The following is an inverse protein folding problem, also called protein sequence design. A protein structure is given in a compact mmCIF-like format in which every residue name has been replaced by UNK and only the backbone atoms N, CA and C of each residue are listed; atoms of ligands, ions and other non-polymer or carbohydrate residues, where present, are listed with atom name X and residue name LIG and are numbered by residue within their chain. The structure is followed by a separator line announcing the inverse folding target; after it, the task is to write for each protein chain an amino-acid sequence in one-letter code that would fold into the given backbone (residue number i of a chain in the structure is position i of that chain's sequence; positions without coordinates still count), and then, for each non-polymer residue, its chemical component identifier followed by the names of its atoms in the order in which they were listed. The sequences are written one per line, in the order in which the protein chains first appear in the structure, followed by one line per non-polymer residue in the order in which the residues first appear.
data_IF_837850867783
#
_entry.id   IF_837850867783
#
_cell.length_a   1.000
_cell.length_b   1.000
_cell.length_c   1.000
_cell.angle_alpha   90.00
_cell.angle_beta   90.00
_cell.angle_gamma   90.00
#
_symmetry.space_group_name_H-M   'P 1'
#
loop_
_entity.id
_entity.type
_entity.pdbx_description
1 polymer ?
#
# COMPACT_ATOMS: atom_id res chain seq x y z
N UNK A 1 8.67 7.94 -16.90
CA UNK A 1 8.90 6.14 -17.65
C UNK A 1 7.54 5.71 -17.53
N UNK A 2 7.61 5.17 -18.92
CA UNK A 2 5.51 4.37 -18.98
C UNK A 2 6.31 2.90 -18.35
N UNK A 3 4.97 2.27 -18.47
CA UNK A 3 5.33 0.94 -17.58
C UNK A 3 6.00 0.19 -18.55
N UNK A 4 5.86 -0.01 -19.93
CA UNK A 4 6.64 -0.98 -20.23
C UNK A 4 8.17 -0.65 -19.92
N UNK A 5 8.81 0.53 -20.04
CA UNK A 5 9.87 0.52 -19.56
C UNK A 5 10.44 0.70 -18.45
N UNK A 6 9.32 0.27 -17.05
CA UNK A 6 9.66 0.04 -15.96
C UNK A 6 9.96 -1.70 -15.64
N UNK A 7 9.36 -2.50 -16.85
CA UNK A 7 8.86 -3.72 -16.89
C UNK A 7 10.14 -4.09 -16.80
N UNK A 8 11.08 -3.45 -18.43
CA UNK A 8 12.37 -3.80 -18.76
C UNK A 8 13.51 -3.58 -17.99
N UNK A 9 13.34 -2.36 -17.27
CA UNK A 9 14.33 -2.34 -16.18
C UNK A 9 14.01 -2.93 -15.28
N UNK A 10 13.09 -3.27 -14.63
CA UNK A 10 12.89 -4.85 -13.77
C UNK A 10 13.21 -6.30 -14.38
N UNK A 11 13.41 -6.20 -15.51
CA UNK A 11 14.27 -7.40 -16.04
C UNK A 11 15.47 -7.42 -15.67
N UNK A 12 15.94 -6.04 -16.38
CA UNK A 12 17.76 -6.58 -15.87
C UNK A 12 18.87 -6.30 -14.58
N UNK A 13 17.28 -6.30 -13.85
CA UNK A 13 17.48 -6.65 -12.44
C UNK A 13 17.12 -7.71 -11.55
N UNK A 14 16.22 -9.01 -12.60
CA UNK A 14 15.57 -9.96 -12.23
C UNK A 14 17.05 -10.97 -11.08
N UNK A 15 16.72 -10.89 -10.53
CA UNK A 15 17.24 -11.94 -8.97
C UNK A 15 16.88 -11.90 -7.79
N UNK A 16 17.29 -12.54 -6.64
CA UNK A 16 16.56 -12.67 -5.40
C UNK A 16 16.20 -10.83 -5.06
N UNK A 17 16.20 -10.00 -5.21
CA UNK A 17 16.34 -8.66 -4.83
C UNK A 17 15.25 -7.81 -6.27
N UNK A 18 14.78 -8.48 -6.99
CA UNK A 18 13.94 -7.96 -8.02
C UNK A 18 12.94 -7.11 -7.50
N UNK A 19 12.96 -5.33 -8.22
CA UNK A 19 12.14 -4.62 -7.54
C UNK A 19 10.88 -4.65 -7.82
N UNK A 20 10.00 -4.32 -6.79
CA UNK A 20 8.49 -4.17 -6.87
C UNK A 20 8.39 -2.83 -7.72
N UNK A 21 7.13 -3.07 -8.24
CA UNK A 21 6.31 -2.08 -8.91
C UNK A 21 4.99 -1.71 -8.38
N UNK A 22 4.91 -0.58 -7.25
CA UNK A 22 4.03 -0.37 -6.64
C UNK A 22 3.23 0.82 -7.49
N UNK A 23 1.92 1.35 -7.73
CA UNK A 23 1.17 2.68 -7.78
C UNK A 23 0.40 2.84 -7.15
N UNK A 24 0.72 4.71 -6.68
CA UNK A 24 0.00 5.47 -5.40
C UNK A 24 -1.26 5.57 -6.59
N UNK A 25 -2.15 5.34 -6.47
CA UNK A 25 -3.59 5.81 -7.15
C UNK A 25 -4.28 6.73 -6.68
N UNK A 26 -4.04 7.27 -5.27
CA UNK A 26 -4.95 8.27 -4.43
C UNK A 26 -3.73 9.43 -4.27
N UNK A 27 -3.60 10.15 -5.33
CA UNK A 27 -2.52 11.15 -4.94
C UNK A 27 -3.49 12.50 -5.28
N UNK A 28 -3.06 12.95 -3.95
CA UNK A 28 -3.87 14.16 -3.24
C UNK A 28 -3.36 15.49 -3.60
N UNK A 29 -2.62 15.52 -4.45
CA UNK A 29 -2.17 16.45 -5.27
C UNK A 29 -2.25 17.21 -6.26
N UNK A 30 -3.14 16.08 -7.03
CA UNK A 30 -3.19 16.29 -8.48
C UNK A 30 -4.68 17.01 -8.78
N UNK A 31 -4.32 17.41 -10.07
CA UNK A 31 -5.34 18.09 -10.47
C UNK A 31 -6.62 17.83 -11.46
N UNK A 32 -6.85 16.39 -10.91
CA UNK A 32 -8.03 15.52 -11.15
C UNK A 32 -9.46 15.44 -10.66
N UNK A 33 -10.37 16.41 -10.54
CA UNK A 33 -11.46 16.52 -9.84
C UNK A 33 -12.63 15.60 -9.71
N UNK A 34 -11.99 14.33 -10.38
CA UNK A 34 -12.83 12.94 -10.43
C UNK A 34 -12.82 12.31 -9.14
N UNK A 35 -13.70 12.90 -7.93
CA UNK A 35 -14.10 12.70 -6.42
C UNK A 35 -14.84 11.55 -6.49
N UNK A 36 -15.39 10.83 -7.89
CA UNK A 36 -15.36 9.53 -7.21
C UNK A 36 -14.85 8.20 -8.16
N UNK A 37 -13.64 8.21 -8.96
CA UNK A 37 -12.51 7.64 -8.92
C UNK A 37 -11.64 7.67 -7.81
N UNK A 38 -11.45 8.72 -7.15
CA UNK A 38 -10.31 8.90 -5.87
C UNK A 38 -11.44 8.36 -4.70
N UNK A 39 -12.78 8.47 -4.72
CA UNK A 39 -13.53 7.38 -3.46
C UNK A 39 -13.65 6.14 -3.66
N UNK A 40 -13.65 5.51 -4.85
CA UNK A 40 -14.05 3.72 -5.56
C UNK A 40 -12.82 3.13 -5.85
N UNK A 41 -11.64 2.44 -5.36
CA UNK A 41 -10.46 1.40 -5.44
C UNK A 41 -10.88 0.92 -6.39
N UNK A 42 -11.99 -0.07 -6.42
CA UNK A 42 -12.13 -1.38 -7.15
C UNK A 42 -11.51 -1.01 -9.00
N UNK A 43 -11.67 0.08 -9.32
CA UNK A 43 -11.09 0.24 -10.84
C UNK A 43 -9.81 0.00 -11.02
N UNK A 44 -9.06 0.58 -9.76
CA UNK A 44 -7.43 0.47 -9.68
C UNK A 44 -6.97 -0.70 -9.05
N UNK A 45 -7.79 -1.48 -8.24
CA UNK A 45 -7.67 -2.86 -8.52
C UNK A 45 -7.48 -3.98 -9.61
N UNK A 46 -8.64 -3.65 -9.84
CA UNK A 46 -8.55 -4.02 -11.60
C UNK A 46 -7.51 -3.78 -12.19
N UNK A 47 -7.75 -2.72 -12.76
CA UNK A 47 -6.36 -2.60 -13.48
C UNK A 47 -4.96 -2.46 -13.38
N UNK A 48 -4.51 -2.55 -11.93
CA UNK A 48 -3.38 -3.49 -11.15
C UNK A 48 -3.32 -4.66 -11.83
N UNK A 49 -4.47 -5.12 -11.86
CA UNK A 49 -4.54 -6.42 -12.00
C UNK A 49 -4.29 -6.97 -13.35
N UNK A 50 -5.01 -6.55 -14.31
CA UNK A 50 -4.70 -6.43 -15.55
C UNK A 50 -3.39 -5.58 -16.01
N UNK A 51 -2.48 -5.54 -15.26
CA UNK A 51 -1.21 -4.61 -15.82
C UNK A 51 -0.33 -5.48 -15.26
N UNK A 52 -0.64 -6.48 -14.59
CA UNK A 52 0.25 -6.92 -13.75
C UNK A 52 1.42 -6.56 -12.71
N UNK A 53 0.63 -5.33 -12.33
CA UNK A 53 1.30 -4.63 -11.63
C UNK A 53 1.58 -5.52 -10.09
N UNK A 54 2.75 -5.00 -9.19
CA UNK A 54 2.95 -5.61 -8.37
C UNK A 54 2.33 -5.33 -6.96
N UNK A 55 1.74 -3.89 -6.82
CA UNK A 55 0.77 -3.77 -5.88
C UNK A 55 0.46 -2.40 -5.99
N UNK A 56 -0.84 -2.14 -5.21
CA UNK A 56 -1.44 -0.40 -5.45
C UNK A 56 -1.22 0.19 -3.98
N UNK A 57 -1.13 1.56 -4.09
CA UNK A 57 -0.90 2.29 -2.53
C UNK A 57 -1.76 3.06 -2.36
N UNK A 58 -2.53 2.85 -1.51
CA UNK A 58 -4.25 3.62 -0.84
C UNK A 58 -3.76 4.59 0.13
N UNK A 59 -4.96 5.22 0.30
CA UNK A 59 -4.49 6.19 1.07
C UNK A 59 -6.02 7.22 2.14
N UNK A 60 -5.94 7.21 2.75
CA UNK A 60 -7.26 7.82 3.60
C UNK A 60 -7.48 9.27 2.36
N UNK A 61 -8.74 9.65 3.39
CA UNK A 61 -9.33 10.90 2.48
C UNK A 61 -8.39 12.12 2.40
N UNK A 62 -7.49 11.78 3.31
CA UNK A 62 -6.50 13.28 3.54
C UNK A 62 -5.23 12.79 3.68
N UNK A 63 -4.09 13.56 3.57
CA UNK A 63 -2.57 13.29 3.69
C UNK A 63 -2.72 13.14 5.27
N UNK A 64 -1.66 11.78 5.66
CA UNK A 64 -1.92 11.58 7.22
C UNK A 64 -3.39 10.90 7.90
N UNK A 65 -4.64 11.07 6.95
CA UNK A 65 -5.16 9.65 7.18
C UNK A 65 -5.48 8.91 6.80
N UNK A 66 -5.85 7.05 7.66
CA UNK A 66 -6.05 6.22 7.05
C UNK A 66 -7.21 5.44 5.90
N UNK A 67 -7.20 4.56 5.63
CA UNK A 67 -8.22 4.29 5.08
C UNK A 67 -9.56 4.02 6.34
N UNK A 68 -10.51 3.76 5.97
CA UNK A 68 -11.60 2.89 7.30
C UNK A 68 -11.43 1.23 7.03
N UNK A 69 -11.79 0.94 8.38
CA UNK A 69 -11.76 -0.41 8.42
C UNK A 69 -12.56 -1.29 7.26
N UNK A 70 -13.57 -0.82 7.50
CA UNK A 70 -14.89 -1.07 6.25
C UNK A 70 -14.22 -0.77 4.93
N UNK A 71 -13.64 0.20 4.32
CA UNK A 71 -13.27 0.11 3.11
C UNK A 71 -12.30 -1.44 2.99
N UNK A 72 -11.32 -1.12 3.65
CA UNK A 72 -10.31 -2.23 3.97
C UNK A 72 -10.65 -4.04 3.35
N UNK A 73 -11.67 -4.28 4.18
CA UNK A 73 -12.65 -5.19 4.27
C UNK A 73 -13.07 -5.31 2.65
N UNK A 74 -13.99 -4.72 2.33
CA UNK A 74 -14.58 -3.75 0.94
C UNK A 74 -13.57 -4.83 -0.15
N UNK A 75 -12.41 -3.82 -0.18
CA UNK A 75 -11.14 -3.96 -0.73
C UNK A 75 -10.66 -5.46 -0.80
N UNK A 76 -10.22 -6.03 0.04
CA UNK A 76 -9.80 -7.44 0.01
C UNK A 76 -10.89 -8.57 -0.52
N UNK A 77 -12.03 -7.98 -0.06
CA UNK A 77 -13.25 -8.97 -0.45
C UNK A 77 -13.41 -8.72 -1.89
N UNK A 78 -13.43 -7.95 -2.71
CA UNK A 78 -13.26 -7.89 -3.94
C UNK A 78 -12.08 -7.98 -4.76
N UNK A 79 -11.02 -7.78 -4.15
CA UNK A 79 -9.93 -8.72 -4.45
C UNK A 79 -9.78 -10.26 -4.25
N UNK A 80 -10.29 -10.81 -3.56
CA UNK A 80 -10.55 -11.86 -2.99
C UNK A 80 -11.49 -12.41 -4.57
N UNK A 81 -12.41 -12.14 -5.15
CA UNK A 81 -12.91 -12.38 -6.47
C UNK A 81 -12.72 -12.30 -7.64
N UNK A 82 -11.88 -10.52 -7.75
CA UNK A 82 -10.92 -10.75 -9.06
C UNK A 82 -10.64 -11.99 -9.50
N UNK A 83 -10.11 -12.78 -9.44
CA UNK A 83 -8.77 -14.47 -9.06
C UNK A 83 -9.63 -15.77 -8.67
N UNK A 84 -9.65 -16.44 -9.11
CA UNK A 84 -9.93 -17.62 -8.86
C UNK A 84 -9.11 -18.51 -7.94
N UNK A 85 -9.07 -19.36 -6.78
CA UNK A 85 -7.92 -19.25 -5.45
C UNK A 85 -6.74 -19.86 -6.17
N UNK A 86 -6.64 -20.50 -7.61
CA UNK A 86 -5.52 -21.45 -8.08
C UNK A 86 -4.43 -19.64 -8.40
N UNK A 87 -5.01 -18.60 -8.71
CA UNK A 87 -4.19 -17.37 -8.95
C UNK A 87 -4.14 -16.23 -7.68
N UNK A 88 -4.53 -16.97 -6.53
CA UNK A 88 -4.93 -16.08 -5.52
C UNK A 88 -3.32 -15.22 -5.51
N UNK A 89 -2.07 -15.80 -5.92
CA UNK A 89 -0.86 -15.11 -5.80
C UNK A 89 -0.06 -14.60 -6.80
N UNK A 90 -1.54 -13.99 -8.06
CA UNK A 90 -1.15 -12.59 -8.83
C UNK A 90 -1.85 -11.78 -8.28
N UNK A 91 -2.52 -11.45 -7.33
CA UNK A 91 -3.06 -10.24 -6.77
C UNK A 91 -2.07 -9.31 -6.48
N UNK A 92 -2.50 -8.35 -6.54
CA UNK A 92 -1.51 -7.14 -6.55
C UNK A 92 -1.47 -6.87 -4.87
N UNK A 93 -0.55 -6.52 -4.31
CA UNK A 93 -0.24 -5.84 -3.04
C UNK A 93 -1.35 -4.73 -2.51
N UNK A 94 -1.87 -4.78 -1.26
CA UNK A 94 -2.83 -3.73 -0.70
C UNK A 94 -2.11 -2.77 0.12
N UNK A 95 -1.17 -1.84 -0.46
CA UNK A 95 -0.50 -1.46 0.44
C UNK A 95 -0.81 -0.17 1.59
N UNK A 96 -0.81 0.32 2.49
CA UNK A 96 -1.78 1.10 3.35
C UNK A 96 -0.67 2.62 2.86
N UNK A 97 -0.96 3.99 2.56
CA UNK A 97 0.13 4.64 2.06
C UNK A 97 0.13 5.91 3.34
N UNK A 98 -0.80 5.97 3.74
CA UNK A 98 -0.71 7.14 5.08
C UNK A 98 -1.54 6.85 6.32
N UNK A 99 -1.13 7.44 7.58
CA UNK A 99 -2.05 7.52 8.53
C UNK A 99 -1.70 6.51 9.59
N UNK A 100 -0.93 5.29 9.21
CA UNK A 100 -0.78 4.44 10.38
C UNK A 100 0.35 5.06 11.24
N UNK A 101 -0.61 4.79 12.23
CA UNK A 101 0.28 4.84 13.51
C UNK A 101 0.37 3.98 15.02
N UNK A 102 0.52 3.86 15.91
CA UNK A 102 0.75 2.56 16.95
C UNK A 102 -0.59 2.21 17.63
N UNK A 103 -1.52 3.70 17.50
CA UNK A 103 -2.88 3.23 18.05
C UNK A 103 -3.82 2.79 17.51
N UNK A 104 -3.73 2.65 15.47
CA UNK A 104 -4.92 2.16 14.67
C UNK A 104 -3.64 1.16 14.01
N UNK A 105 -2.76 0.67 14.19
CA UNK A 105 -1.76 -0.80 13.45
C UNK A 105 -2.88 -1.67 13.61
N UNK A 106 -3.55 -2.29 14.63
CA UNK A 106 -4.11 -3.50 14.65
C UNK A 106 -5.22 -3.51 13.58
N UNK A 107 -6.01 -2.36 13.30
CA UNK A 107 -7.14 -2.27 11.93
C UNK A 107 -6.17 -2.67 10.79
N UNK A 108 -4.78 -2.57 10.61
CA UNK A 108 -4.68 -2.85 8.45
C UNK A 108 -3.77 -4.31 9.29
N UNK A 109 -3.07 -4.70 9.88
CA UNK A 109 -2.61 -5.97 10.36
C UNK A 109 -2.96 -7.06 9.49
N UNK A 110 -4.03 -7.38 9.54
CA UNK A 110 -4.73 -8.58 8.95
C UNK A 110 -5.56 -8.34 8.02
N UNK A 111 -5.20 -7.01 7.42
CA UNK A 111 -6.28 -6.85 6.23
C UNK A 111 -5.39 -5.82 5.31
N UNK A 112 -3.75 -6.03 4.91
CA UNK A 112 -3.19 -5.50 4.52
C UNK A 112 -1.81 -6.14 4.23
N UNK A 113 -1.22 -6.10 3.16
CA UNK A 113 0.01 -6.64 2.88
C UNK A 113 1.44 -5.95 3.03
N UNK A 114 1.54 -4.47 3.28
CA UNK A 114 2.65 -3.66 3.49
C UNK A 114 1.65 -2.13 4.03
N UNK A 115 2.83 -1.65 5.01
CA UNK A 115 2.32 -0.67 5.49
C UNK A 115 3.30 0.16 5.05
N UNK A 116 3.01 1.82 4.46
CA UNK A 116 4.13 2.99 4.63
C UNK A 116 3.69 3.75 5.92
N UNK A 117 4.64 3.92 6.77
CA UNK A 117 4.74 4.65 7.90
C UNK A 117 5.25 5.79 7.99
N UNK A 118 4.79 7.27 7.70
CA UNK A 118 5.73 7.96 7.64
C UNK A 118 5.97 8.96 8.90
N UNK A 119 5.10 10.20 8.89
CA UNK A 119 5.20 10.89 10.57
C UNK A 119 5.45 10.07 11.69
N UNK A 120 4.51 9.44 12.04
CA UNK A 120 4.51 8.20 12.94
C UNK A 120 5.45 7.83 13.47
N UNK A 121 6.82 7.94 12.68
CA UNK A 121 8.01 7.27 13.46
C UNK A 121 8.77 8.68 13.47
N UNK A 122 8.86 9.46 13.19
CA UNK A 122 9.25 10.79 13.50
C UNK A 122 9.50 11.35 14.54
N UNK A 123 10.06 12.29 14.99
CA UNK A 123 10.22 12.71 16.45
C UNK A 123 9.00 13.90 16.49
N UNK A 124 8.15 13.49 17.51
CA UNK A 124 7.29 14.37 17.76
C UNK A 124 6.36 14.09 16.46
N UNK A 125 5.83 13.37 16.51
CA UNK A 125 5.19 12.97 15.33
C UNK A 125 5.03 14.16 13.34
N UNK A 126 6.46 14.70 13.83
CA UNK A 126 6.63 15.68 12.67
C UNK A 126 7.06 15.27 11.13
N UNK A 127 6.59 15.32 10.19
CA UNK A 127 6.89 14.85 9.24
C UNK A 127 7.85 15.09 8.13
N UNK A 128 9.04 16.90 9.30
CA UNK A 128 9.92 17.52 8.54
C UNK A 128 10.95 16.68 9.76
N UNK A 129 10.77 16.43 10.59
CA UNK A 129 11.87 16.12 11.82
C UNK A 129 12.38 14.64 11.18
N UNK A 130 13.82 14.43 12.30
CA UNK A 130 14.34 13.02 11.81
C UNK A 130 13.41 11.99 12.11
N UNK A 131 13.61 10.91 11.56
CA UNK A 131 13.42 9.50 12.05
C UNK A 131 13.54 9.37 13.86
N UNK A 132 12.93 9.00 14.74
CA UNK A 132 13.22 8.28 15.85
C UNK A 132 13.13 7.12 16.45
N UNK A 133 14.72 6.38 16.40
CA UNK A 133 14.85 5.14 16.71
C UNK A 133 14.13 4.75 17.51
N UNK A 134 13.80 5.11 18.95
CA UNK A 134 12.70 4.61 19.44
C UNK A 134 11.14 4.37 19.50
N UNK A 135 11.06 5.30 18.46
CA UNK A 135 9.70 5.39 18.10
C UNK A 135 9.43 3.90 16.89
N UNK A 136 10.72 3.97 16.16
CA UNK A 136 11.00 2.55 15.40
C UNK A 136 10.74 1.36 15.86
N UNK A 137 11.94 1.23 16.68
CA UNK A 137 11.85 0.35 17.83
C UNK A 137 10.41 -0.46 18.08
N UNK A 138 9.62 0.96 18.67
CA UNK A 138 8.61 0.24 19.22
C UNK A 138 7.55 -0.13 18.38
N UNK A 139 7.06 0.99 17.13
CA UNK A 139 6.54 0.65 15.85
C UNK A 139 6.71 -0.89 15.64
N UNK A 140 7.96 -1.67 15.47
CA UNK A 140 8.37 -3.16 15.13
C UNK A 140 7.88 -3.83 16.12
N UNK A 141 8.17 -3.93 17.37
CA UNK A 141 7.36 -4.92 18.24
C UNK A 141 6.18 -5.03 18.30
N UNK A 142 4.64 -3.87 17.81
CA UNK A 142 4.28 -4.11 17.19
C UNK A 142 3.49 -5.10 16.12
N UNK A 143 4.69 -5.01 15.17
CA UNK A 143 4.03 -5.67 14.47
C UNK A 143 4.68 -7.21 14.16
N UNK A 144 3.97 -8.25 14.21
CA UNK A 144 3.74 -9.74 14.22
C UNK A 144 4.91 -9.75 13.53
N UNK A 145 5.85 -10.81 14.28
CA UNK A 145 7.07 -11.39 12.68
C UNK A 145 6.22 -11.87 11.31
N UNK A 146 6.56 -11.53 10.28
CA UNK A 146 5.97 -11.79 8.72
C UNK A 146 7.46 -12.36 8.34
N UNK A 147 7.31 -13.77 7.60
CA UNK A 147 7.90 -13.90 6.08
C UNK A 147 7.30 -13.06 5.44
N UNK A 148 8.83 -12.09 4.69
CA UNK A 148 8.32 -11.38 3.57
C UNK A 148 8.06 -12.13 2.33
N UNK A 149 6.55 -11.48 1.88
CA UNK A 149 6.07 -11.61 0.66
C UNK A 149 6.80 -12.50 -0.30
N UNK A 150 6.69 -13.71 -0.86
CA UNK A 150 7.08 -14.44 -1.74
C UNK A 150 7.74 -14.10 -2.79
#
# INVERSE_FOLDING_TARGET
PDLAELFRLRSEHAGQNSPLILVDVQKKHTLFPIVELQRKVAPWLEAALFTKLDGIIITGSQTGTPPSPQELQQWQYQLRLSLPPERDHLKPLLVIGSGVTTHNLHNFLYHTDLLIVGSALKKDGFWEKPIDPQRVQHFSRLIPSCDPPA
#
